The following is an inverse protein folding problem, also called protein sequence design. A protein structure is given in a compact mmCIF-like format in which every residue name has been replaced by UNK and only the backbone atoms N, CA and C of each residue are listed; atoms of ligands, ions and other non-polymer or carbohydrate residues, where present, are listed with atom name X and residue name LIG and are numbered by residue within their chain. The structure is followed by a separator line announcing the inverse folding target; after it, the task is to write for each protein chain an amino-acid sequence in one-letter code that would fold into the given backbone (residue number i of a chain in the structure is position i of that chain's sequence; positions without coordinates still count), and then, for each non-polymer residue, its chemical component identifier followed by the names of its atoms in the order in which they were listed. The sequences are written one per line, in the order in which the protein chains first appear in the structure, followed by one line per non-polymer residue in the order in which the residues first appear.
data_IF_429591355665
#
_entry.id   IF_429591355665
#
_cell.length_a   1.000
_cell.length_b   1.000
_cell.length_c   1.000
_cell.angle_alpha   90.00
_cell.angle_beta   90.00
_cell.angle_gamma   90.00
#
_symmetry.space_group_name_H-M   'P 1'
#
loop_
_entity.id
_entity.type
_entity.pdbx_description
1 polymer ?
#
# COMPACT_ATOMS: atom_id res chain seq x y z
N UNK A 1 -23.84 25.64 18.74
CA UNK A 1 -23.21 24.08 19.31
C UNK A 1 -24.66 23.39 19.77
N UNK A 2 -24.56 22.12 18.63
CA UNK A 2 -25.43 20.60 19.12
C UNK A 2 -25.04 19.89 19.16
N UNK A 3 -25.06 19.63 20.88
CA UNK A 3 -24.42 17.99 21.21
C UNK A 3 -25.55 17.32 20.41
N UNK A 4 -25.09 16.61 19.34
CA UNK A 4 -26.15 15.13 19.34
C UNK A 4 -25.62 14.07 20.25
N UNK A 5 -26.46 13.90 21.12
CA UNK A 5 -27.15 12.80 21.74
C UNK A 5 -26.37 11.44 21.40
N UNK A 6 -25.24 11.21 21.56
CA UNK A 6 -24.89 9.75 21.35
C UNK A 6 -25.90 8.75 21.47
N UNK A 7 -26.71 7.84 20.42
CA UNK A 7 -27.58 6.86 20.88
C UNK A 7 -26.55 5.73 21.05
N UNK A 8 -27.42 5.16 22.60
CA UNK A 8 -27.19 4.21 23.15
C UNK A 8 -26.57 2.58 22.65
N UNK A 9 -26.39 2.38 21.91
CA UNK A 9 -26.05 1.29 20.96
C UNK A 9 -25.12 0.69 19.84
N UNK A 10 -23.81 1.79 20.32
CA UNK A 10 -22.49 1.46 19.64
C UNK A 10 -22.45 0.11 20.05
N UNK A 11 -22.12 -1.43 19.60
CA UNK A 11 -21.55 -2.48 19.74
C UNK A 11 -19.80 -1.85 20.25
N UNK A 12 -19.06 -2.19 21.15
CA UNK A 12 -18.18 -1.91 21.43
C UNK A 12 -17.13 -2.17 20.80
N UNK A 13 -17.09 -2.90 19.25
CA UNK A 13 -16.46 -2.37 17.72
C UNK A 13 -16.49 -1.33 17.58
N UNK A 14 -17.79 -0.27 17.21
CA UNK A 14 -17.99 0.73 16.56
C UNK A 14 -17.39 1.78 17.65
N UNK A 15 -17.67 1.46 18.73
CA UNK A 15 -16.36 2.41 19.79
C UNK A 15 -15.36 2.17 19.39
N UNK A 16 -14.48 1.30 18.92
CA UNK A 16 -13.01 1.11 19.01
C UNK A 16 -12.99 1.77 17.43
N UNK A 17 -13.99 1.26 16.39
CA UNK A 17 -13.52 2.13 15.17
C UNK A 17 -13.52 3.82 15.18
N UNK A 18 -14.56 4.21 16.03
CA UNK A 18 -14.77 5.38 16.20
C UNK A 18 -13.63 6.14 16.91
N UNK A 19 -12.73 5.49 17.91
CA UNK A 19 -11.44 5.92 18.43
C UNK A 19 -10.67 6.32 17.32
N UNK A 20 -10.30 4.83 16.91
CA UNK A 20 -9.54 4.97 15.87
C UNK A 20 -9.72 6.04 14.65
N UNK A 21 -10.91 6.12 14.38
CA UNK A 21 -11.01 7.18 13.04
C UNK A 21 -11.15 8.92 13.88
N UNK A 22 -10.80 9.24 15.10
CA UNK A 22 -10.62 10.68 15.86
C UNK A 22 -9.26 10.65 15.51
N UNK A 23 -8.63 9.89 16.52
CA UNK A 23 -7.00 9.42 16.00
C UNK A 23 -6.61 10.16 14.79
N UNK A 24 -6.75 9.33 13.56
CA UNK A 24 -6.53 9.50 12.34
C UNK A 24 -6.78 11.02 12.06
N UNK A 25 -8.27 11.58 12.68
CA UNK A 25 -8.53 13.24 12.11
C UNK A 25 -7.73 14.30 12.85
N UNK A 26 -6.79 13.71 13.87
CA UNK A 26 -6.00 14.74 14.59
C UNK A 26 -4.76 15.20 13.73
N UNK A 27 -4.66 16.98 13.58
CA UNK A 27 -3.20 17.32 12.87
C UNK A 27 -2.06 16.90 13.13
N UNK A 28 -1.76 16.13 13.62
CA UNK A 28 -0.70 15.23 14.27
C UNK A 28 -0.68 13.85 14.25
N UNK A 29 -1.25 13.05 13.72
CA UNK A 29 -1.11 11.71 13.93
C UNK A 29 0.28 11.37 13.78
N UNK A 30 0.44 10.33 14.87
CA UNK A 30 2.15 9.69 14.60
C UNK A 30 1.87 8.18 13.84
N UNK A 31 2.16 7.65 12.65
CA UNK A 31 1.99 6.64 12.13
C UNK A 31 0.64 6.27 11.62
N UNK A 32 0.28 7.82 10.72
CA UNK A 32 -1.04 8.31 10.10
C UNK A 32 -1.40 6.78 9.43
N UNK A 33 -0.50 6.53 8.12
CA UNK A 33 -0.79 5.30 7.34
C UNK A 33 -0.65 4.22 7.93
N UNK A 34 0.14 3.72 8.50
CA UNK A 34 -0.44 2.24 9.41
C UNK A 34 -1.86 2.67 10.27
N UNK A 35 -1.92 3.29 10.90
CA UNK A 35 -3.03 3.30 11.25
C UNK A 35 -4.31 3.69 10.47
N UNK A 36 -4.41 4.18 9.13
CA UNK A 36 -5.45 4.22 7.98
C UNK A 36 -5.55 2.54 7.87
N UNK A 37 -4.45 1.68 7.05
CA UNK A 37 -4.41 0.99 6.74
C UNK A 37 -5.05 -0.22 8.25
N UNK A 38 -5.28 0.08 9.17
CA UNK A 38 -5.52 -1.34 10.52
C UNK A 38 -7.22 -0.36 10.54
N UNK A 39 -7.56 0.59 10.61
CA UNK A 39 -9.14 0.86 10.17
C UNK A 39 -9.52 0.73 9.33
N UNK A 40 -9.24 0.81 7.95
CA UNK A 40 -9.90 0.46 7.17
C UNK A 40 -10.20 -0.98 6.71
N UNK A 41 -9.15 -1.90 7.43
CA UNK A 41 -9.17 -3.35 7.76
C UNK A 41 -10.10 -3.54 8.24
N UNK A 42 -9.91 -3.35 9.79
CA UNK A 42 -11.19 -3.35 10.59
C UNK A 42 -12.89 -2.71 10.30
N UNK A 43 -12.78 -1.45 9.76
CA UNK A 43 -14.13 -1.23 9.07
C UNK A 43 -14.56 -2.45 8.39
N UNK A 44 -13.68 -2.71 7.15
CA UNK A 44 -14.15 -3.57 6.22
C UNK A 44 -14.59 -4.78 6.46
N UNK A 45 -14.23 -4.98 7.39
CA UNK A 45 -14.55 -6.81 8.16
C UNK A 45 -15.33 -5.97 9.11
N UNK A 46 -16.01 -5.35 9.37
CA UNK A 46 -16.85 -4.92 10.27
C UNK A 46 -18.28 -4.78 9.41
N UNK A 47 -17.93 -4.15 8.30
CA UNK A 47 -19.53 -4.82 6.90
C UNK A 47 -20.13 -5.77 7.10
N UNK A 48 -19.31 -6.74 7.22
CA UNK A 48 -19.65 -8.15 7.12
C UNK A 48 -21.16 -8.70 8.31
N UNK A 49 -20.86 -7.40 9.02
CA UNK A 49 -20.74 -8.04 10.78
C UNK A 49 -22.40 -7.46 10.82
N UNK A 50 -23.73 -8.09 11.73
CA UNK A 50 -24.88 -7.73 12.11
C UNK A 50 -24.93 -7.07 13.73
N UNK A 51 -25.02 -6.12 14.12
CA UNK A 51 -26.00 -5.28 13.34
C UNK A 51 -24.95 -4.15 12.38
N UNK A 52 -25.62 -3.75 11.45
CA UNK A 52 -24.73 -2.46 10.44
C UNK A 52 -24.36 -1.13 11.35
N UNK A 53 -22.98 -1.18 10.76
CA UNK A 53 -22.38 -0.13 11.38
C UNK A 53 -23.31 1.32 11.19
N UNK A 54 -22.98 2.45 12.18
CA UNK A 54 -23.73 3.50 12.43
C UNK A 54 -23.48 4.24 11.11
N UNK A 55 -24.53 5.28 10.87
CA UNK A 55 -24.26 5.84 9.80
C UNK A 55 -23.15 6.96 10.06
N UNK A 56 -22.83 7.49 10.97
CA UNK A 56 -21.69 8.73 11.32
C UNK A 56 -20.42 7.64 11.01
N UNK A 57 -20.16 6.46 11.16
CA UNK A 57 -18.99 6.10 10.80
C UNK A 57 -19.10 5.63 9.25
N UNK A 58 -20.03 5.10 8.28
CA UNK A 58 -20.14 5.09 7.30
C UNK A 58 -19.70 5.91 6.24
N UNK A 59 -19.98 7.17 7.24
CA UNK A 59 -19.88 8.74 6.62
C UNK A 59 -18.40 8.91 7.04
N UNK A 60 -17.62 9.12 7.82
CA UNK A 60 -16.27 9.06 8.21
C UNK A 60 -15.43 7.88 6.85
N UNK A 61 -15.88 6.88 6.77
CA UNK A 61 -15.42 6.24 6.18
C UNK A 61 -15.38 6.31 4.63
N UNK A 62 -16.72 6.92 4.02
CA UNK A 62 -16.67 7.39 2.56
C UNK A 62 -16.09 8.79 2.89
N UNK A 63 -15.49 9.50 3.74
CA UNK A 63 -14.96 10.83 2.97
C UNK A 63 -13.33 10.43 3.48
N UNK A 64 -13.12 9.63 3.81
CA UNK A 64 -11.31 9.02 3.85
C UNK A 64 -11.44 8.18 2.58
N UNK A 65 -12.30 7.31 2.01
CA UNK A 65 -11.84 7.18 0.42
C UNK A 65 -11.96 8.29 -0.24
N UNK A 66 -13.19 9.08 -0.45
CA UNK A 66 -12.94 10.31 -1.12
C UNK A 66 -11.26 11.46 -1.37
N UNK A 67 -10.62 10.62 -0.17
CA UNK A 67 -9.06 11.60 -0.32
C UNK A 67 -8.19 11.24 -1.31
N UNK A 68 -7.66 12.26 -2.09
CA UNK A 68 -6.88 11.34 -3.09
C UNK A 68 -5.13 10.81 -2.20
N UNK A 69 -5.07 11.10 -1.50
CA UNK A 69 -3.75 10.82 -0.57
C UNK A 69 -4.15 9.98 0.37
N UNK A 70 -5.18 9.22 0.20
CA UNK A 70 -5.25 8.14 1.19
C UNK A 70 -5.42 6.74 0.44
N UNK A 71 -6.26 7.63 -1.20
CA UNK A 71 -6.71 6.33 -2.53
C UNK A 71 -5.70 4.66 -2.18
N UNK A 72 -4.70 5.55 -2.80
CA UNK A 72 -3.47 3.97 -3.16
C UNK A 72 -3.19 3.55 -2.01
N UNK A 73 -3.23 3.46 -0.83
CA UNK A 73 -3.35 3.03 0.80
C UNK A 73 -4.26 2.12 0.61
N UNK A 74 -5.68 2.73 0.73
CA UNK A 74 -6.81 2.00 0.83
C UNK A 74 -6.76 1.04 -0.20
N UNK A 75 -6.62 1.17 -1.13
CA UNK A 75 -6.33 -0.08 -2.44
C UNK A 75 -5.97 -1.32 -2.64
N UNK A 76 -4.88 -0.84 -1.62
CA UNK A 76 -3.53 -1.75 -1.12
C UNK A 76 -4.40 -2.64 -0.25
N UNK A 77 -4.73 -2.22 0.98
CA UNK A 77 -5.85 -2.72 1.62
C UNK A 77 -6.87 -3.54 1.60
N UNK A 78 -7.76 -2.82 1.05
CA UNK A 78 -8.98 -3.09 0.56
C UNK A 78 -9.03 -3.39 -1.28
N UNK A 79 -8.77 -5.03 -1.59
CA UNK A 79 -8.63 -5.34 -3.14
C UNK A 79 -9.60 -5.18 -4.01
N UNK A 80 -11.14 -5.08 -3.30
CA UNK A 80 -12.49 -5.31 -3.78
C UNK A 80 -12.41 -3.34 -4.64
N UNK A 81 -11.61 -2.45 -4.31
CA UNK A 81 -11.36 -1.10 -4.55
C UNK A 81 -10.43 -0.95 -5.66
N UNK A 82 -9.72 -2.41 -6.26
CA UNK A 82 -9.04 -1.67 -7.10
C UNK A 82 -9.90 -2.04 -8.56
N UNK A 83 -8.94 -1.54 -9.45
CA UNK A 83 -9.62 -1.26 -10.78
C UNK A 83 -10.02 -2.82 -11.51
N UNK A 84 -11.30 -2.96 -11.86
CA UNK A 84 -11.59 -4.43 -12.19
C UNK A 84 -11.65 -5.39 -11.29
N UNK A 85 -11.84 -5.20 -10.21
CA UNK A 85 -11.47 -6.43 -8.73
C UNK A 85 -13.46 -7.01 -9.12
N UNK A 86 -13.49 -7.92 -8.21
CA UNK A 86 -14.77 -8.65 -8.29
C UNK A 86 -14.91 -7.61 -7.00
N UNK A 87 -16.70 -7.65 -7.65
CA UNK A 87 -17.84 -7.28 -7.05
C UNK A 87 -18.11 -7.97 -5.50
N UNK A 88 -18.24 -7.63 -4.33
CA UNK A 88 -18.25 -8.29 -3.15
C UNK A 88 -19.96 -8.37 -3.00
N UNK A 89 -19.77 -9.83 -2.19
CA UNK A 89 -21.62 -10.06 -2.02
C UNK A 89 -22.43 -9.17 -1.62
N UNK A 90 -22.15 -8.69 -0.61
CA UNK A 90 -22.33 -8.04 0.85
C UNK A 90 -22.97 -6.66 0.31
N UNK A 91 -24.28 -6.16 0.40
CA UNK A 91 -25.20 -5.30 0.15
C UNK A 91 -24.20 -4.31 0.28
N UNK A 92 -23.86 -3.76 1.05
CA UNK A 92 -22.95 -2.53 2.06
C UNK A 92 -21.73 -2.60 1.38
N UNK A 93 -21.20 -4.10 1.47
CA UNK A 93 -19.66 -3.37 0.53
C UNK A 93 -20.03 -2.98 -0.92
N UNK A 94 -20.82 -3.77 -1.45
CA UNK A 94 -21.32 -3.56 -3.10
C UNK A 94 -21.45 -2.03 -3.18
N UNK A 95 -22.42 -1.51 -2.53
CA UNK A 95 -22.84 0.13 -2.66
C UNK A 95 -21.60 0.89 -2.73
N UNK A 96 -20.35 0.86 -1.38
CA UNK A 96 -19.66 1.30 -1.22
C UNK A 96 -18.49 1.61 -2.79
N UNK A 97 -17.94 -0.08 -3.33
CA UNK A 97 -17.52 -0.12 -4.05
C UNK A 97 -17.94 0.44 -5.77
N UNK A 98 -19.25 0.30 -5.67
CA UNK A 98 -19.78 1.09 -6.77
C UNK A 98 -20.23 2.67 -6.69
N UNK A 99 -19.77 3.35 -5.64
CA UNK A 99 -19.90 4.85 -5.58
C UNK A 99 -18.52 4.90 -5.20
N UNK A 100 -17.49 4.47 -4.95
CA UNK A 100 -16.60 4.01 -5.12
C UNK A 100 -16.14 4.46 -6.66
N UNK A 101 -16.48 3.20 -7.09
CA UNK A 101 -16.00 3.62 -8.86
C UNK A 101 -16.45 4.32 -9.69
N UNK A 102 -17.43 4.88 -9.04
CA UNK A 102 -18.73 5.98 -10.39
C UNK A 102 -17.36 7.55 -9.90
N UNK A 103 -16.17 7.31 -8.86
CA UNK A 103 -15.74 8.37 -8.54
C UNK A 103 -14.95 8.45 -9.13
N UNK A 104 -14.14 7.58 -9.80
CA UNK A 104 -12.72 7.53 -10.91
C UNK A 104 -12.59 7.83 -11.71
N UNK A 105 -13.42 8.87 -12.74
CA UNK A 105 -12.62 9.31 -14.05
C UNK A 105 -11.53 10.41 -13.57
N UNK A 106 -11.26 10.89 -12.40
CA UNK A 106 -10.68 11.72 -11.90
C UNK A 106 -8.57 11.37 -11.54
N UNK A 107 -8.80 10.05 -11.28
CA UNK A 107 -7.43 9.64 -10.86
C UNK A 107 -6.58 8.58 -11.94
N UNK A 108 -7.41 8.24 -13.07
CA UNK A 108 -6.60 8.19 -14.34
C UNK A 108 -5.78 9.17 -14.60
N UNK A 109 -5.98 10.41 -14.40
CA UNK A 109 -5.42 11.74 -14.72
C UNK A 109 -3.93 12.21 -13.46
N UNK A 110 -4.41 11.69 -12.36
CA UNK A 110 -2.82 11.48 -11.54
C UNK A 110 -2.18 10.52 -11.99
N UNK A 111 -2.56 9.39 -12.43
CA UNK A 111 -1.67 8.08 -12.26
C UNK A 111 -0.80 7.88 -13.58
N UNK A 112 -1.13 8.99 -14.83
CA UNK A 112 0.09 9.79 -15.62
C UNK A 112 1.15 10.78 -15.31
N UNK A 113 0.27 10.96 -14.02
CA UNK A 113 1.68 12.41 -13.63
C UNK A 113 2.81 11.50 -12.33
N UNK A 114 2.27 10.19 -11.70
CA UNK A 114 2.89 9.36 -10.77
C UNK A 114 3.73 8.51 -11.83
N UNK A 115 3.37 8.04 -13.28
CA UNK A 115 4.19 7.40 -14.15
C UNK A 115 5.34 7.87 -14.80
N UNK A 116 5.10 9.37 -14.96
CA UNK A 116 6.69 10.11 -15.40
C UNK A 116 7.64 9.72 -13.84
N UNK A 117 7.39 10.20 -13.18
CA UNK A 117 8.24 10.12 -11.62
C UNK A 117 8.81 8.74 -11.16
N UNK A 118 8.08 7.70 -11.64
CA UNK A 118 8.55 6.63 -11.83
C UNK A 118 8.95 5.47 -12.79
N UNK A 119 9.22 6.29 -13.74
CA UNK A 119 10.40 6.23 -14.86
C UNK A 119 11.43 6.43 -14.50
N UNK A 120 11.56 7.81 -14.36
CA UNK A 120 13.16 7.85 -13.27
C UNK A 120 13.47 7.69 -12.31
N UNK A 121 12.58 7.70 -11.16
CA UNK A 121 13.25 6.61 -10.16
C UNK A 121 13.13 4.87 -10.53
N UNK A 122 12.51 4.42 -11.31
CA UNK A 122 12.88 2.99 -12.04
C UNK A 122 14.14 2.85 -12.80
N UNK A 123 14.95 4.17 -13.37
CA UNK A 123 16.16 4.45 -13.90
C UNK A 123 17.50 4.55 -13.49
N UNK A 124 16.83 5.24 -12.12
CA UNK A 124 17.66 5.05 -10.90
C UNK A 124 17.60 4.38 -10.48
N UNK A 125 16.94 3.39 -10.02
CA UNK A 125 17.00 2.08 -9.00
C UNK A 125 17.88 0.96 -10.13
N UNK A 126 17.67 0.67 -11.30
CA UNK A 126 18.22 0.35 -12.42
C UNK A 126 20.25 0.52 -12.10
N UNK A 127 20.14 2.05 -12.59
CA UNK A 127 21.37 2.32 -12.58
C UNK A 127 22.21 1.76 -10.94
N UNK A 128 21.50 1.89 -9.67
CA UNK A 128 22.42 1.45 -8.31
C UNK A 128 22.72 -0.11 -9.01
N UNK A 129 21.28 -0.27 -8.46
CA UNK A 129 21.43 -2.01 -8.87
C UNK A 129 23.16 -2.66 -9.74
N UNK A 130 22.99 -2.03 -11.13
CA UNK A 130 24.18 -1.83 -11.72
C UNK A 130 25.30 -1.61 -11.19
N UNK A 131 25.25 -0.82 -10.71
CA UNK A 131 26.54 -0.06 -9.65
C UNK A 131 26.76 -0.85 -8.75
N UNK A 132 25.82 -1.72 -7.84
CA UNK A 132 26.32 -2.53 -6.60
C UNK A 132 26.56 -4.26 -7.63
N UNK A 133 25.40 -4.20 -8.47
CA UNK A 133 26.96 -5.61 -8.84
C UNK A 133 28.37 -5.86 -9.44
N UNK A 134 28.50 -4.41 -10.27
CA UNK A 134 29.72 -4.03 -10.35
C UNK A 134 30.44 -4.44 -9.53
N UNK A 135 30.13 -3.63 -8.19
CA UNK A 135 31.25 -3.67 -6.84
C UNK A 135 31.04 -4.93 -6.22
N UNK A 136 30.12 -5.65 -6.53
CA UNK A 136 30.02 -7.24 -6.03
C UNK A 136 31.23 -7.88 -6.47
N UNK A 137 30.93 -7.83 -7.91
CA UNK A 137 31.83 -8.44 -9.35
C UNK A 137 33.16 -7.97 -8.56
N UNK A 138 33.37 -6.83 -8.35
CA UNK A 138 34.99 -6.39 -8.10
C UNK A 138 35.92 -6.79 -6.87
N UNK A 139 34.81 -6.96 -5.79
CA UNK A 139 34.66 -7.30 -4.62
C UNK A 139 34.90 -8.61 -4.64
N UNK A 140 34.46 -9.86 -5.03
CA UNK A 140 34.63 -11.31 -5.67
C UNK A 140 35.67 -11.34 -6.56
N UNK A 141 35.96 -10.41 -7.19
CA UNK A 141 37.36 -10.40 -7.89
C UNK A 141 38.59 -10.53 -6.89
N UNK A 142 38.61 -9.74 -6.08
CA UNK A 142 39.97 -9.27 -5.20
C UNK A 142 39.79 -10.74 -3.94
N UNK A 143 38.73 -10.95 -3.79
CA UNK A 143 38.70 -12.41 -2.85
C UNK A 143 38.71 -13.23 -3.33
N UNK A 144 38.78 -13.53 -4.95
CA UNK A 144 39.05 -14.87 -5.25
C UNK A 144 40.69 -14.91 -6.11
N UNK A 145 41.01 -13.51 -6.64
CA UNK A 145 42.47 -13.76 -7.45
C UNK A 145 43.34 -12.67 -6.33
N UNK A 146 43.08 -11.87 -5.34
CA UNK A 146 43.86 -11.00 -4.69
C UNK A 146 44.28 -9.64 -6.27
N UNK A 147 43.41 -9.59 -7.27
CA UNK A 147 43.52 -8.28 -8.06
C UNK A 147 42.18 -7.90 -8.30
N UNK A 148 42.43 -6.51 -8.53
CA UNK A 148 40.98 -5.92 -8.84
C UNK A 148 40.61 -5.62 -10.61
N UNK A 149 41.29 -6.46 -10.98
CA UNK A 149 41.39 -5.96 -12.90
C UNK A 149 40.86 -7.25 -13.32
N UNK A 150 40.44 -8.10 -13.43
CA UNK A 150 40.18 -9.39 -14.02
C UNK A 150 39.89 -9.27 -15.46
N UNK A 151 40.10 -10.26 -16.38
CA UNK A 151 39.98 -10.29 -17.75
C UNK A 151 38.38 -10.19 -17.84
N UNK A 152 37.63 -10.12 -19.26
CA UNK A 152 35.99 -10.35 -19.36
C UNK A 152 35.98 -11.34 -19.50
N UNK A 153 36.92 -12.37 -19.83
CA UNK A 153 36.73 -14.18 -20.15
C UNK A 153 36.51 -14.50 -18.47
N UNK A 154 37.28 -13.73 -17.64
CA UNK A 154 37.46 -14.55 -16.35
C UNK A 154 35.90 -14.05 -15.56
N UNK A 155 35.48 -12.49 -15.72
CA UNK A 155 34.19 -11.96 -15.37
C UNK A 155 33.30 -13.00 -15.34
N UNK A 156 33.36 -13.65 -16.41
CA UNK A 156 32.25 -14.32 -16.91
C UNK A 156 32.33 -15.77 -15.88
N UNK A 157 33.37 -16.03 -16.04
CA UNK A 157 33.39 -17.51 -15.15
C UNK A 157 33.35 -16.85 -13.56
N UNK A 158 33.02 -15.97 -13.19
CA UNK A 158 32.73 -15.86 -11.74
C UNK A 158 31.45 -14.94 -12.15
N UNK A 159 30.89 -14.69 -12.90
CA UNK A 159 29.37 -14.51 -12.93
C UNK A 159 28.46 -15.81 -12.63
N UNK A 160 29.06 -17.05 -13.58
CA UNK A 160 28.52 -18.13 -13.79
C UNK A 160 28.44 -19.13 -12.45
N UNK A 161 30.14 -18.65 -11.85
CA UNK A 161 29.98 -19.28 -10.44
C UNK A 161 29.18 -18.47 -9.04
N UNK A 162 28.85 -17.62 -9.33
CA UNK A 162 27.68 -16.78 -8.71
C UNK A 162 26.77 -17.13 -9.28
N UNK A 163 26.07 -17.45 -9.60
CA UNK A 163 24.68 -18.16 -10.56
C UNK A 163 24.85 -19.15 -10.14
N UNK A 164 25.27 -20.25 -10.01
CA UNK A 164 25.71 -21.59 -9.51
C UNK A 164 25.72 -21.95 -7.75
N UNK A 165 25.34 -20.35 -7.31
CA UNK A 165 25.17 -21.06 -5.92
C UNK A 165 24.11 -21.01 -4.97
N UNK A 166 23.87 -22.20 -4.90
CA UNK A 166 22.18 -22.56 -4.56
C UNK A 166 21.77 -21.07 -3.13
N UNK A 167 20.80 -20.27 -4.05
CA UNK A 167 20.12 -19.02 -2.43
C UNK A 167 19.63 -20.08 -1.74
N UNK A 168 20.42 -19.35 -0.16
CA UNK A 168 19.80 -19.62 1.05
C UNK A 168 18.22 -19.65 0.87
N UNK A 169 17.40 -20.79 0.89
CA UNK A 169 16.18 -20.76 1.21
C UNK A 169 15.72 -19.77 2.18
N UNK A 170 15.48 -18.90 2.42
CA UNK A 170 14.24 -17.95 3.75
C UNK A 170 13.50 -18.00 3.30
#
# INVERSE_FOLDING_TARGET
MANATLSKDASIGDSTLYEQFHELSQLCCKDREAKLQVFCESFWDRLERSPRPIDALLLAFTTLLASDNNLPLVQLVIPNLQPAAVIPTNSLKRDLVRRFQGRQPLFELSSSYHRTRHSEAHHQFKEEKKALQEAELYRASILLCGHGNPSEAYKERVRQWLLGFPKEDV
#
